data_IF_527939422535
#
_entry.id   IF_527939422535
#
_cell.length_a   1.000
_cell.length_b   1.000
_cell.length_c   1.000
_cell.angle_alpha   90.00
_cell.angle_beta   90.00
_cell.angle_gamma   90.00
#
_symmetry.space_group_name_H-M   'P 1'
#
loop_
_entity.id
_entity.type
_entity.pdbx_description
1 polymer ?
#
# COMPACT_ATOMS: atom_id res chain seq x y z
N UNK A 1 -41.45 43.51 -43.71
CA UNK A 1 -39.74 44.06 -44.05
C UNK A 1 -39.09 42.99 -43.00
N UNK A 2 -38.29 42.03 -44.11
CA UNK A 2 -36.62 42.80 -44.43
C UNK A 2 -35.92 42.70 -42.75
N UNK A 3 -34.73 41.97 -42.76
CA UNK A 3 -33.76 40.95 -43.49
C UNK A 3 -33.32 40.29 -42.40
N UNK A 4 -32.41 39.47 -43.28
CA UNK A 4 -31.15 38.46 -43.02
C UNK A 4 -30.24 37.79 -41.53
N UNK A 5 -30.07 36.44 -41.99
CA UNK A 5 -29.69 35.46 -41.42
C UNK A 5 -28.48 35.74 -41.65
N UNK A 6 -26.68 35.51 -41.15
CA UNK A 6 -25.92 34.38 -41.72
C UNK A 6 -25.42 33.31 -40.79
N UNK A 7 -25.67 32.68 -40.97
CA UNK A 7 -24.85 31.92 -41.46
C UNK A 7 -23.28 31.75 -41.33
N UNK A 8 -22.91 30.88 -40.58
CA UNK A 8 -20.94 30.30 -40.39
C UNK A 8 -20.87 29.52 -39.11
N UNK A 9 -20.41 28.63 -38.75
CA UNK A 9 -19.72 27.60 -39.50
C UNK A 9 -19.89 26.26 -38.92
N UNK A 10 -20.44 25.10 -39.78
CA UNK A 10 -20.03 24.08 -39.70
C UNK A 10 -18.11 23.20 -39.33
N UNK A 11 -18.15 23.35 -37.63
CA UNK A 11 -16.59 22.71 -37.34
C UNK A 11 -16.48 21.06 -37.08
N UNK A 12 -16.94 20.17 -38.07
CA UNK A 12 -17.00 18.79 -37.96
C UNK A 12 -15.38 18.57 -38.11
N UNK A 13 -15.02 17.68 -37.65
CA UNK A 13 -13.62 16.61 -38.00
C UNK A 13 -12.27 17.37 -36.48
N UNK A 14 -11.59 16.41 -36.23
CA UNK A 14 -11.66 15.49 -36.22
C UNK A 14 -10.54 14.46 -35.20
N UNK A 15 -11.06 13.42 -34.65
CA UNK A 15 -9.78 12.55 -34.37
C UNK A 15 -8.82 13.22 -32.57
N UNK A 16 -9.65 12.76 -31.46
CA UNK A 16 -8.96 12.44 -30.86
C UNK A 16 -8.45 10.73 -31.13
N UNK A 17 -7.55 10.50 -31.62
CA UNK A 17 -6.88 8.87 -32.08
C UNK A 17 -6.94 8.23 -30.91
N UNK A 18 -7.36 7.24 -30.60
CA UNK A 18 -7.19 6.13 -29.08
C UNK A 18 -5.77 6.19 -29.15
N UNK A 19 -5.28 6.69 -28.31
CA UNK A 19 -4.51 5.70 -27.04
C UNK A 19 -5.72 5.08 -26.08
N UNK A 20 -5.96 3.66 -26.14
CA UNK A 20 -7.32 3.42 -24.89
C UNK A 20 -6.28 3.08 -23.60
N UNK A 21 -5.87 4.99 -23.22
CA UNK A 21 -4.69 4.63 -21.79
C UNK A 21 -6.42 4.40 -21.09
N UNK A 22 -6.10 2.94 -20.34
CA UNK A 22 -6.97 2.74 -19.18
C UNK A 22 -7.08 4.05 -18.24
N UNK A 23 -7.94 4.53 -17.81
CA UNK A 23 -7.92 6.19 -16.92
C UNK A 23 -7.18 5.41 -15.66
N UNK A 24 -6.15 6.16 -15.06
CA UNK A 24 -4.95 6.04 -14.54
C UNK A 24 -5.84 7.15 -13.29
N UNK A 25 -6.27 7.15 -11.70
CA UNK A 25 -6.68 7.93 -10.85
C UNK A 25 -5.86 7.69 -9.85
N UNK A 26 -5.02 8.43 -9.17
CA UNK A 26 -3.79 8.59 -8.08
C UNK A 26 -4.88 9.45 -6.77
N UNK A 27 -4.88 8.07 -5.75
CA UNK A 27 -5.36 8.66 -4.75
C UNK A 27 -4.13 9.17 -3.53
N UNK A 28 -4.19 9.99 -2.43
CA UNK A 28 -3.04 10.17 -1.69
C UNK A 28 -3.60 9.91 -0.37
N UNK A 29 -2.52 8.90 0.13
CA UNK A 29 -3.13 7.74 1.33
C UNK A 29 -2.62 8.85 2.66
N UNK A 30 -2.85 8.33 3.43
CA UNK A 30 -2.07 8.61 4.99
C UNK A 30 -1.00 8.02 5.29
N UNK A 31 -0.12 9.09 6.11
CA UNK A 31 1.51 8.42 6.17
C UNK A 31 1.19 7.05 7.24
N UNK A 32 2.25 6.00 7.35
CA UNK A 32 1.97 4.83 7.97
C UNK A 32 3.08 4.61 8.92
N UNK A 33 2.83 4.69 10.17
CA UNK A 33 3.74 4.40 10.97
C UNK A 33 3.66 2.80 11.87
N UNK A 34 4.69 1.91 11.52
CA UNK A 34 4.63 0.59 11.96
C UNK A 34 5.67 0.51 12.94
N UNK A 35 5.41 0.70 14.69
CA UNK A 35 6.23 0.20 15.60
C UNK A 35 6.84 -1.69 15.37
N UNK A 36 7.96 -1.87 15.76
CA UNK A 36 8.67 -3.37 15.52
C UNK A 36 8.45 -3.65 16.95
N UNK A 37 8.36 -4.96 17.11
CA UNK A 37 8.43 -5.78 18.39
C UNK A 37 10.37 -5.93 18.10
N UNK A 38 10.57 -6.69 19.97
CA UNK A 38 11.47 -6.63 20.00
C UNK A 38 11.90 -8.41 20.39
N UNK A 39 12.45 -9.26 19.97
CA UNK A 39 13.76 -9.39 18.80
C UNK A 39 13.02 -10.49 17.93
N UNK A 40 13.05 -10.89 16.72
CA UNK A 40 12.14 -11.69 16.17
C UNK A 40 12.74 -12.36 14.83
N UNK A 41 14.18 -12.53 14.86
CA UNK A 41 14.66 -13.37 13.65
C UNK A 41 14.00 -14.59 13.22
N UNK A 42 13.34 -15.19 14.79
CA UNK A 42 13.17 -16.49 15.16
C UNK A 42 11.13 -17.24 14.66
N UNK A 43 10.88 -15.91 14.87
CA UNK A 43 9.26 -16.16 15.21
C UNK A 43 8.57 -16.00 13.27
N UNK A 44 7.71 -16.65 12.94
CA UNK A 44 7.18 -16.37 11.73
C UNK A 44 5.91 -15.42 12.00
N UNK A 45 5.83 -13.78 12.20
CA UNK A 45 4.76 -13.49 12.35
C UNK A 45 4.83 -11.93 11.21
N UNK A 46 4.12 -11.88 10.99
CA UNK A 46 3.60 -10.29 10.21
C UNK A 46 3.66 -9.24 11.85
N UNK A 47 3.61 -8.46 11.63
CA UNK A 47 3.46 -7.19 11.95
C UNK A 47 2.34 -6.68 11.27
N UNK A 48 1.30 -6.22 11.80
CA UNK A 48 0.28 -5.21 11.13
C UNK A 48 0.14 -4.14 11.65
N UNK A 49 0.06 -2.60 10.90
CA UNK A 49 -0.49 -1.21 11.47
C UNK A 49 -2.02 -1.37 11.74
N UNK A 50 -2.28 -0.70 13.10
CA UNK A 50 -3.76 -0.47 13.27
C UNK A 50 -4.57 0.17 12.21
N UNK A 51 -3.87 0.64 11.57
CA UNK A 51 -3.79 2.02 10.91
C UNK A 51 -4.90 1.97 9.12
N UNK A 52 -5.87 1.40 9.08
CA UNK A 52 -6.93 1.35 7.85
C UNK A 52 -6.09 2.65 6.47
N UNK A 53 -5.40 2.04 5.57
CA UNK A 53 -4.80 2.96 4.62
C UNK A 53 -5.67 3.46 3.89
N UNK A 54 -6.85 2.65 3.62
CA UNK A 54 -7.39 3.00 2.57
C UNK A 54 -9.11 4.06 3.31
N UNK A 55 -8.97 4.35 4.08
CA UNK A 55 -10.32 4.79 4.93
C UNK A 55 -9.85 6.39 4.56
N UNK A 56 -11.29 6.40 4.09
CA UNK A 56 -11.16 7.75 2.95
C UNK A 56 -11.20 7.81 1.62
N UNK A 57 -11.11 6.31 1.09
CA UNK A 57 -11.12 5.99 -0.68
C UNK A 57 -12.88 5.73 -0.91
N UNK A 58 -12.87 6.66 -1.79
CA UNK A 58 -14.37 6.88 -2.54
C UNK A 58 -14.56 5.43 -3.13
N UNK A 59 -16.01 5.13 -3.02
CA UNK A 59 -16.32 3.81 -3.60
C UNK A 59 -16.41 3.66 -4.97
N UNK A 60 -15.44 2.73 -5.24
CA UNK A 60 -15.23 2.37 -7.29
C UNK A 60 -16.08 1.66 -7.64
N UNK A 61 -16.95 2.11 -8.44
CA UNK A 61 -17.87 1.42 -9.04
C UNK A 61 -17.26 0.87 -10.48
N UNK A 62 -15.86 0.92 -10.70
CA UNK A 62 -15.45 0.41 -12.03
C UNK A 62 -14.76 -0.61 -12.08
N UNK A 63 -14.28 -1.68 -12.86
CA UNK A 63 -13.63 -2.92 -12.81
C UNK A 63 -12.45 -2.45 -12.74
N UNK A 64 -11.74 -2.52 -11.49
CA UNK A 64 -10.01 -2.35 -11.62
C UNK A 64 -9.48 -3.43 -11.99
N UNK A 65 -8.32 -2.77 -13.26
CA UNK A 65 -7.54 -3.62 -13.67
C UNK A 65 -6.42 -3.83 -12.74
N UNK A 66 -5.50 -2.76 -12.27
CA UNK A 66 -4.50 -2.57 -11.11
C UNK A 66 -4.42 -1.84 -10.58
N UNK A 67 -3.48 -1.81 -8.92
CA UNK A 67 -3.46 -0.88 -8.28
C UNK A 67 -1.96 -1.15 -8.16
N UNK A 68 -1.39 0.33 -8.39
CA UNK A 68 0.02 0.29 -7.27
C UNK A 68 0.42 0.97 -6.60
N UNK A 69 0.86 0.83 -5.40
CA UNK A 69 0.79 1.80 -3.99
C UNK A 69 1.83 2.06 -4.33
N UNK A 70 2.33 3.45 -4.60
CA UNK A 70 3.69 4.19 -4.56
C UNK A 70 4.08 4.43 -2.95
N UNK A 71 5.24 4.85 -2.60
CA UNK A 71 5.78 5.58 -1.19
C UNK A 71 7.10 5.47 -1.01
N UNK A 72 7.45 5.93 0.02
CA UNK A 72 8.88 5.98 0.86
C UNK A 72 8.47 5.56 2.00
N UNK A 73 9.24 4.01 1.76
CA UNK A 73 10.00 3.51 3.07
C UNK A 73 10.88 3.61 3.56
N UNK A 74 11.01 4.05 4.96
CA UNK A 74 12.04 4.04 5.94
C UNK A 74 12.08 3.43 6.93
N UNK A 75 13.40 2.96 7.73
CA UNK A 75 13.79 1.99 8.52
C UNK A 75 14.33 2.86 9.96
N UNK A 76 14.13 3.29 10.62
CA UNK A 76 14.32 4.02 11.86
C UNK A 76 14.60 2.91 12.49
N UNK A 77 15.71 2.50 12.75
CA UNK A 77 16.44 1.14 14.00
C UNK A 77 16.90 1.94 15.07
N UNK A 78 16.72 1.80 16.08
CA UNK A 78 17.32 2.55 17.54
C UNK A 78 18.85 1.59 17.98
N UNK A 79 19.51 2.37 17.62
CA UNK A 79 20.92 1.62 18.62
C UNK A 79 21.17 0.71 17.78
N UNK A 80 22.58 -0.09 17.58
CA UNK A 80 23.53 -0.59 16.65
C UNK A 80 22.92 -1.68 16.47
N UNK A 81 22.37 -2.83 16.80
CA UNK A 81 21.49 -4.11 17.23
C UNK A 81 20.85 -4.29 16.23
N UNK A 82 20.38 -2.94 15.64
CA UNK A 82 19.03 -2.84 14.51
C UNK A 82 19.36 -2.67 13.45
N UNK A 83 19.34 -4.33 12.42
CA UNK A 83 20.48 -4.63 11.65
C UNK A 83 19.18 -5.01 10.12
N UNK A 84 18.19 -4.79 10.65
CA UNK A 84 17.23 -4.88 9.83
C UNK A 84 17.51 -4.49 8.24
N UNK A 85 17.40 -5.10 7.39
CA UNK A 85 17.79 -5.37 5.82
C UNK A 85 17.03 -6.06 4.63
N UNK A 86 15.73 -6.54 5.37
CA UNK A 86 14.56 -7.22 4.28
C UNK A 86 13.77 -7.37 4.84
N UNK A 87 13.04 -7.01 4.43
CA UNK A 87 11.10 -7.11 4.84
C UNK A 87 10.45 -7.62 3.94
N UNK A 88 9.13 -8.44 3.99
CA UNK A 88 7.81 -8.84 3.82
C UNK A 88 7.05 -7.70 3.58
N UNK A 89 6.20 -6.72 2.60
CA UNK A 89 4.95 -6.36 2.82
C UNK A 89 4.03 -7.06 2.74
N UNK A 90 3.02 -6.81 3.45
CA UNK A 90 1.67 -7.51 3.56
C UNK A 90 0.62 -6.68 3.18
N UNK A 91 -0.73 -6.77 3.13
CA UNK A 91 -2.01 -6.00 3.38
C UNK A 91 -3.10 -7.26 3.46
N UNK A 92 -4.05 -6.65 4.66
CA UNK A 92 -5.17 -7.02 4.73
C UNK A 92 -6.49 -5.96 4.81
N UNK A 93 -7.58 -6.89 4.31
CA UNK A 93 -8.47 -5.85 4.73
C UNK A 93 -9.13 -5.67 5.77
N UNK A 94 -9.00 -7.20 6.42
CA UNK A 94 -9.55 -7.03 7.77
C UNK A 94 -8.20 -8.14 8.87
N UNK A 95 -7.79 -7.55 9.66
CA UNK A 95 -6.78 -8.22 10.75
C UNK A 95 -7.22 -8.78 11.72
N UNK A 96 -8.70 -9.09 12.12
CA UNK A 96 -9.21 -9.58 13.86
C UNK A 96 -9.44 -10.98 13.32
N UNK A 97 -9.00 -11.59 13.81
CA UNK A 97 -9.09 -13.31 13.51
C UNK A 97 -7.97 -14.01 14.69
N UNK A 98 -8.30 -15.61 14.62
CA UNK A 98 -7.85 -15.68 16.09
C UNK A 98 -6.12 -16.30 15.95
N UNK A 99 -5.36 -16.01 14.77
CA UNK A 99 -4.33 -16.16 14.63
C UNK A 99 -3.77 -14.55 14.76
N UNK A 100 -4.44 -13.56 15.03
CA UNK A 100 -4.12 -12.38 15.41
C UNK A 100 -4.29 -11.69 16.54
N UNK A 101 -3.56 -11.15 17.23
CA UNK A 101 -3.33 -10.68 18.63
C UNK A 101 -3.13 -9.01 18.66
N UNK A 102 -3.35 -8.05 19.78
CA UNK A 102 -3.01 -7.13 19.83
C UNK A 102 -1.96 -6.94 20.81
N UNK A 103 -0.88 -5.78 20.46
CA UNK A 103 0.04 -5.89 21.12
C UNK A 103 0.11 -4.03 21.33
N UNK A 104 -0.16 -3.36 22.25
CA UNK A 104 0.57 -1.78 22.84
C UNK A 104 0.68 -1.79 20.99
N UNK A 105 -0.47 -1.07 19.96
CA UNK A 105 -0.16 -0.23 19.16
C UNK A 105 0.19 -0.95 18.07
N UNK A 106 0.54 -2.46 17.93
CA UNK A 106 0.03 -3.10 16.45
C UNK A 106 -0.39 -4.86 16.62
N UNK A 107 -0.38 -5.08 15.99
CA UNK A 107 -1.29 -6.21 15.32
C UNK A 107 -0.27 -7.19 15.40
N UNK A 108 -0.02 -8.64 15.70
CA UNK A 108 0.37 -9.38 15.23
C UNK A 108 -0.12 -10.78 14.94
N UNK A 109 0.22 -11.28 13.43
CA UNK A 109 -0.52 -11.98 12.96
C UNK A 109 0.29 -13.29 13.04
N UNK A 110 0.28 -14.35 13.62
CA UNK A 110 0.90 -15.85 12.98
C UNK A 110 0.78 -16.36 11.62
N UNK A 111 2.40 -16.38 11.54
CA UNK A 111 2.59 -16.95 10.13
C UNK A 111 2.74 -18.11 9.85
N UNK A 112 3.02 -18.85 10.80
CA UNK A 112 3.45 -20.64 11.14
C UNK A 112 2.66 -21.30 9.85
N UNK A 113 3.01 -21.95 9.11
CA UNK A 113 2.97 -22.25 7.95
C UNK A 113 2.72 -21.29 6.74
N UNK A 114 2.92 -20.39 6.73
CA UNK A 114 3.10 -19.29 5.60
C UNK A 114 1.20 -19.10 5.64
N UNK A 115 0.41 -18.73 6.56
CA UNK A 115 -1.03 -18.83 6.55
C UNK A 115 -1.24 -17.02 6.05
N UNK A 116 -0.01 -16.46 5.72
CA UNK A 116 -0.12 -14.95 5.55
C UNK A 116 0.29 -14.48 4.12
N UNK A 117 0.84 -15.90 3.63
CA UNK A 117 1.24 -15.84 2.01
C UNK A 117 0.52 -15.05 1.09
N UNK A 118 -0.83 -15.47 1.27
CA UNK A 118 -1.68 -14.99 0.36
C UNK A 118 -2.16 -13.31 0.59
N UNK A 119 -2.01 -12.68 1.57
CA UNK A 119 -1.61 -11.19 1.97
C UNK A 119 0.00 -10.51 1.33
N UNK A 120 0.70 -11.29 1.17
CA UNK A 120 2.24 -10.61 0.98
C UNK A 120 1.97 -10.28 -0.64
N UNK A 121 2.89 -8.84 -0.48
CA UNK A 121 2.64 -7.86 -1.98
C UNK A 121 4.03 -8.69 -1.97
N UNK A 122 5.04 -7.63 -1.65
CA UNK A 122 6.54 -8.16 -2.18
C UNK A 122 7.48 -8.14 -0.88
N UNK A 123 8.93 -8.46 -1.33
CA UNK A 123 9.63 -8.34 -0.38
C UNK A 123 10.95 -6.88 -0.55
N UNK A 124 11.11 -5.90 0.09
CA UNK A 124 11.63 -4.81 0.02
C UNK A 124 12.64 -4.81 0.63
N UNK A 125 14.30 -4.63 0.16
CA UNK A 125 15.75 -4.57 0.19
C UNK A 125 15.60 -2.75 1.21
N UNK A 126 15.91 -3.20 2.62
CA UNK A 126 15.69 -1.75 3.47
C UNK A 126 17.38 -1.60 4.21
N UNK A 127 17.41 -0.36 4.38
CA UNK A 127 18.59 0.39 4.91
C UNK A 127 18.40 1.39 5.95
N UNK A 128 19.16 0.74 7.22
CA UNK A 128 18.57 1.41 8.64
C UNK A 128 18.99 3.31 7.98
N UNK A 129 18.07 4.32 8.47
CA UNK A 129 17.88 5.62 8.23
C UNK A 129 18.08 6.50 6.31
N UNK A 130 18.03 5.12 5.49
CA UNK A 130 17.70 5.57 4.22
C UNK A 130 16.82 5.30 3.56
N UNK A 131 16.20 6.17 2.94
CA UNK A 131 14.69 5.94 2.15
C UNK A 131 14.84 5.46 0.66
N UNK A 132 13.95 4.56 0.91
CA UNK A 132 13.64 3.69 0.03
C UNK A 132 12.31 4.02 -1.00
N UNK A 133 12.27 4.37 -2.05
CA UNK A 133 10.93 4.60 -3.05
C UNK A 133 10.85 3.24 -3.36
N UNK A 134 9.51 3.08 -3.59
CA UNK A 134 8.72 1.62 -3.46
C UNK A 134 7.36 1.53 -4.28
N UNK A 135 7.40 0.88 -5.26
CA UNK A 135 5.90 0.56 -5.87
C UNK A 135 5.33 -1.18 -5.09
N UNK A 136 4.26 -1.08 -4.73
CA UNK A 136 4.16 -2.16 -4.24
C UNK A 136 2.68 -2.86 -4.97
N UNK A 137 2.48 -3.85 -5.86
CA UNK A 137 1.66 -4.25 -6.70
C UNK A 137 0.93 -5.67 -6.40
N UNK A 138 -0.01 -6.04 -6.70
CA UNK A 138 -0.28 -7.32 -6.25
C UNK A 138 -1.55 -7.65 -6.03
N UNK A 139 -2.25 -8.83 -6.48
CA UNK A 139 -3.97 -8.91 -6.72
C UNK A 139 -4.62 -8.70 -5.37
N UNK A 140 -3.75 -9.09 -4.09
CA UNK A 140 -4.61 -8.42 -3.16
C UNK A 140 -4.74 -7.03 -2.94
N UNK A 141 -4.32 -5.96 -3.26
CA UNK A 141 -4.17 -4.58 -3.09
C UNK A 141 -5.62 -4.45 -3.98
N UNK A 142 -5.91 -5.27 -5.16
CA UNK A 142 -7.34 -5.03 -5.25
C UNK A 142 -8.49 -5.53 -4.56
N UNK A 143 -8.42 -6.56 -3.76
CA UNK A 143 -9.35 -7.03 -2.46
C UNK A 143 -9.47 -5.71 -1.72
N UNK A 144 -8.26 -4.80 -1.17
CA UNK A 144 -7.95 -4.26 -0.23
C UNK A 144 -8.64 -2.57 -0.56
N UNK A 145 -8.59 -2.60 -1.68
CA UNK A 145 -8.81 -1.35 -2.29
C UNK A 145 -10.11 -1.09 -2.44
N UNK A 146 -11.43 -2.37 -3.55
CA UNK A 146 -12.41 -2.74 -3.41
C UNK A 146 -13.47 -2.79 -1.66
N UNK A 147 -12.58 -3.06 -1.10
CA UNK A 147 -13.31 -2.98 0.51
C UNK A 147 -13.44 -2.05 0.93
N UNK A 148 -12.17 -1.19 0.27
CA UNK A 148 -11.79 0.36 1.24
C UNK A 148 -11.25 -0.07 2.39
N UNK A 149 -10.68 -0.93 2.75
CA UNK A 149 -9.91 -1.40 4.04
C UNK A 149 -8.75 -2.31 3.62
N UNK A 150 -7.48 -1.64 4.12
CA UNK A 150 -6.37 -1.92 3.96
C UNK A 150 -5.39 -1.72 4.99
N UNK A 151 -4.98 -3.13 5.78
CA UNK A 151 -3.87 -2.70 6.83
C UNK A 151 -2.87 -3.35 6.34
N UNK A 152 -1.65 -2.48 6.63
CA UNK A 152 -0.41 -2.43 5.78
C UNK A 152 0.48 -3.45 6.91
N UNK A 153 1.10 -4.89 7.12
CA UNK A 153 2.03 -5.64 7.78
C UNK A 153 3.51 -5.16 7.28
N UNK A 154 3.88 -5.89 8.08
CA UNK A 154 5.18 -6.26 7.72
C UNK A 154 6.13 -6.99 8.51
N UNK A 155 6.67 -8.07 7.67
CA UNK A 155 7.60 -9.36 7.78
C UNK A 155 8.68 -9.33 8.25
N UNK A 156 9.47 -9.39 9.11
CA UNK A 156 11.26 -9.56 8.75
C UNK A 156 11.36 -10.34 8.52
N UNK A 157 12.25 -10.53 7.25
CA UNK A 157 13.05 -11.35 6.56
C UNK A 157 14.48 -11.87 6.37
N UNK A 158 14.82 -10.51 7.09
CA UNK A 158 16.61 -10.37 7.41
C UNK A 158 17.12 -9.39 7.97
N UNK A 159 17.85 -10.06 9.09
CA UNK A 159 18.45 -8.36 10.55
C UNK A 159 17.72 -8.65 11.65
N UNK A 160 17.67 -7.80 12.36
CA UNK A 160 17.22 -7.87 13.60
C UNK A 160 16.59 -6.44 14.08
N UNK A 161 15.31 -6.17 14.87
CA UNK A 161 14.96 -5.04 15.39
C UNK A 161 15.40 -5.11 16.74
N UNK A 162 15.11 -3.57 17.25
CA UNK A 162 15.48 -3.20 18.80
C UNK A 162 13.91 -2.54 19.03
N UNK A 163 14.02 -2.01 20.62
CA UNK A 163 12.76 -1.49 21.14
C UNK A 163 12.81 -0.44 20.61
N UNK A 164 11.63 0.02 19.92
CA UNK A 164 11.06 1.09 19.44
C UNK A 164 11.76 1.38 18.11
N UNK A 165 12.14 0.36 17.47
CA UNK A 165 11.83 0.55 15.80
C UNK A 165 10.76 0.80 15.06
N UNK A 166 11.01 1.54 14.26
CA UNK A 166 9.99 1.59 13.01
C UNK A 166 10.07 1.54 11.75
N UNK A 167 9.05 1.12 11.17
CA UNK A 167 8.77 1.55 9.83
C UNK A 167 7.97 2.04 9.42
N UNK A 168 8.35 3.20 8.57
CA UNK A 168 7.55 4.78 8.19
C UNK A 168 7.00 4.54 6.66
N UNK A 169 6.18 4.20 6.00
CA UNK A 169 5.90 4.40 4.80
C UNK A 169 5.37 5.55 4.71
N UNK A 170 5.98 6.21 3.82
CA UNK A 170 5.35 8.07 3.68
C UNK A 170 4.97 8.52 2.11
N UNK A 171 4.67 9.40 2.03
CA UNK A 171 3.89 10.08 0.36
C UNK A 171 3.00 8.83 0.23
N UNK A 172 2.37 7.89 0.63
CA UNK A 172 1.90 7.34 0.40
C UNK A 172 0.55 7.24 -0.88
N UNK A 173 0.86 7.04 -2.21
CA UNK A 173 -0.19 6.99 -2.42
C UNK A 173 -0.59 5.83 -3.66
N UNK A 174 -1.97 5.53 -3.69
CA UNK A 174 -2.63 4.25 -4.63
C UNK A 174 -2.85 5.31 -6.12
N UNK A 175 -2.59 4.42 -7.29
CA UNK A 175 -2.51 4.75 -8.82
C UNK A 175 -3.92 3.58 -9.14
N UNK A 176 -4.96 3.72 -9.22
CA UNK A 176 -5.99 3.00 -9.48
C UNK A 176 -6.32 3.19 -10.98
N UNK A 177 -6.26 1.59 -11.52
CA UNK A 177 -6.53 1.71 -13.29
C UNK A 177 -7.73 0.64 -13.14
N UNK A 178 -8.65 1.25 -14.26
CA UNK A 178 -9.45 0.63 -14.95
C UNK A 178 -9.65 -0.02 -16.30
#
# INVERSE_FOLDING_TARGET
MKKMLPLLGLGVLMSACGTGLIPAVPYDLPDINATLPVPSTTAPMVIYSTQDQFAGLPAIAQVISSIDLTGNLVYNGNGPLSTLSNVGVYIRSTVDGSNCYNQAGYLICDDSANAEAKYKLQDVSITKGNLQSVTLTGPVLNGAVKNRKGYIGFRINQGSTMTNDQINFTKVRATIRF
#
